data_IF_055926514340
#
_entry.id   IF_055926514340
#
_cell.length_a   1.000
_cell.length_b   1.000
_cell.length_c   1.000
_cell.angle_alpha   90.00
_cell.angle_beta   90.00
_cell.angle_gamma   90.00
#
_symmetry.space_group_name_H-M   'P 1'
#
loop_
_entity.id
_entity.type
_entity.pdbx_description
1 polymer ?
#
# COMPACT_ATOMS: atom_id res chain seq x y z
N UNK A 1 7.35 17.57 -4.28
CA UNK A 1 6.77 16.03 -5.06
C UNK A 1 5.85 15.95 -5.95
N UNK A 2 6.05 14.58 -6.60
CA UNK A 2 5.83 14.49 -7.58
C UNK A 2 6.14 12.79 -8.30
N UNK A 3 5.73 12.80 -9.15
CA UNK A 3 5.70 10.86 -9.77
C UNK A 3 7.19 10.96 -10.62
N UNK A 4 8.06 11.82 -10.17
CA UNK A 4 9.86 11.38 -10.61
C UNK A 4 9.95 10.34 -9.55
N UNK A 5 10.60 9.32 -10.33
CA UNK A 5 11.11 7.81 -9.79
C UNK A 5 12.78 8.32 -9.02
N UNK A 6 12.71 9.17 -8.70
CA UNK A 6 13.84 9.34 -8.02
C UNK A 6 13.25 9.75 -6.00
N UNK A 7 14.15 8.51 -5.98
CA UNK A 7 13.47 8.03 -3.78
C UNK A 7 14.67 7.79 -2.90
N UNK A 8 14.52 7.72 -2.14
CA UNK A 8 15.89 6.81 -1.21
C UNK A 8 15.84 6.27 -1.51
N UNK A 9 15.31 5.03 -2.42
CA UNK A 9 15.62 3.84 -2.78
C UNK A 9 16.40 3.84 -4.09
N UNK A 10 16.51 4.82 -4.33
CA UNK A 10 17.39 5.03 -5.89
C UNK A 10 16.40 6.10 -7.35
N UNK A 11 16.87 5.60 -8.09
CA UNK A 11 16.51 6.66 -9.41
C UNK A 11 15.70 5.55 -10.42
N UNK A 12 15.42 5.78 -11.76
CA UNK A 12 14.91 5.56 -12.28
C UNK A 12 15.54 4.52 -13.49
N UNK A 13 16.52 4.31 -13.14
CA UNK A 13 17.41 3.68 -14.05
C UNK A 13 17.42 2.37 -12.97
N UNK A 14 17.94 2.71 -11.79
CA UNK A 14 18.47 1.72 -10.68
C UNK A 14 17.23 0.97 -10.70
N UNK A 15 15.46 1.45 -10.58
CA UNK A 15 14.47 0.87 -10.64
C UNK A 15 14.11 0.26 -11.50
N UNK A 16 14.06 0.03 -12.70
CA UNK A 16 14.17 -0.56 -14.04
C UNK A 16 15.07 -1.77 -14.17
N UNK A 17 16.30 -1.58 -13.89
CA UNK A 17 17.51 -2.76 -13.28
C UNK A 17 17.35 -3.97 -12.54
N UNK A 18 16.34 -3.20 -11.12
CA UNK A 18 16.03 -3.98 -10.23
C UNK A 18 14.38 -4.79 -10.78
N UNK A 19 13.57 -4.18 -11.23
CA UNK A 19 12.37 -4.92 -11.78
C UNK A 19 13.14 -5.89 -13.23
N UNK A 20 13.93 -5.14 -13.89
CA UNK A 20 14.08 -6.59 -15.15
C UNK A 20 14.98 -7.95 -14.41
N UNK A 21 15.56 -7.58 -13.53
CA UNK A 21 16.74 -8.30 -12.68
C UNK A 21 15.87 -9.47 -12.20
N UNK A 22 14.30 -9.08 -11.39
CA UNK A 22 13.72 -9.86 -10.57
C UNK A 22 12.38 -10.44 -11.76
N UNK A 23 12.43 -9.77 -12.93
CA UNK A 23 11.46 -10.65 -13.49
C UNK A 23 12.49 -11.66 -14.52
N UNK A 24 13.42 -11.46 -14.59
CA UNK A 24 14.33 -12.36 -15.27
C UNK A 24 14.20 -13.78 -14.71
N UNK A 25 14.48 -14.11 -13.16
CA UNK A 25 14.28 -14.94 -12.09
C UNK A 25 12.85 -15.40 -12.01
N UNK A 26 11.50 -14.95 -12.39
CA UNK A 26 10.24 -15.34 -11.89
C UNK A 26 10.05 -14.34 -11.05
N UNK A 27 10.52 -13.19 -10.25
CA UNK A 27 10.08 -12.84 -8.84
C UNK A 27 9.05 -11.32 -9.83
N UNK A 28 8.11 -10.90 -9.02
CA UNK A 28 7.51 -10.28 -9.75
C UNK A 28 7.41 -8.65 -8.66
N UNK A 29 7.24 -7.53 -9.25
CA UNK A 29 7.38 -6.61 -8.63
C UNK A 29 5.76 -5.29 -8.46
N UNK A 30 5.94 -5.67 -7.36
CA UNK A 30 4.29 -4.72 -7.36
C UNK A 30 4.65 -3.06 -6.51
N UNK A 31 3.83 -2.22 -7.45
CA UNK A 31 4.57 -0.68 -6.45
C UNK A 31 3.34 -0.08 -5.82
N UNK A 32 3.95 0.52 -4.61
CA UNK A 32 3.02 0.80 -3.84
C UNK A 32 2.26 2.81 -4.29
N UNK A 33 1.28 2.61 -4.73
CA UNK A 33 1.05 3.45 -5.55
C UNK A 33 0.18 4.64 -4.47
N UNK A 34 0.76 6.13 -4.68
CA UNK A 34 -0.17 7.14 -3.74
C UNK A 34 -0.58 8.17 -4.18
N UNK A 35 -1.42 7.84 -4.69
CA UNK A 35 -2.27 9.09 -5.66
C UNK A 35 -3.66 9.88 -5.46
N UNK A 36 -3.83 9.27 -4.45
CA UNK A 36 -5.16 9.56 -3.52
C UNK A 36 -4.92 11.07 -3.21
N UNK A 37 -3.70 11.61 -2.78
CA UNK A 37 -3.17 12.67 -2.17
C UNK A 37 -2.18 13.09 -2.50
N UNK A 38 -1.85 14.54 -2.24
CA UNK A 38 0.01 14.99 -2.46
C UNK A 38 0.20 15.43 -1.18
N UNK A 39 1.39 15.87 -0.72
CA UNK A 39 1.87 16.20 0.16
C UNK A 39 1.26 17.24 1.88
N UNK A 40 1.02 17.13 2.66
CA UNK A 40 0.62 17.67 3.60
C UNK A 40 1.15 18.92 3.92
N UNK A 41 1.00 20.50 4.49
CA UNK A 41 1.23 21.59 4.53
C UNK A 41 2.38 21.61 5.31
N UNK A 42 3.61 22.29 4.71
CA UNK A 42 4.83 22.21 5.39
C UNK A 42 5.89 23.73 4.69
N UNK A 43 6.38 24.06 5.56
CA UNK A 43 7.64 24.90 5.27
C UNK A 43 8.80 24.29 4.39
N UNK A 44 8.86 24.99 2.98
CA UNK A 44 9.79 24.66 2.26
C UNK A 44 9.96 23.05 1.55
N UNK A 45 8.50 22.59 1.32
CA UNK A 45 8.53 21.50 0.97
C UNK A 45 9.26 20.94 -0.81
N UNK A 46 10.03 20.11 -0.13
CA UNK A 46 11.25 19.28 -1.25
C UNK A 46 10.78 17.93 -1.49
N UNK A 47 10.65 17.70 -2.19
CA UNK A 47 10.48 15.94 -2.70
C UNK A 47 11.67 15.44 -3.15
N UNK A 48 11.87 14.27 -2.51
CA UNK A 48 13.28 13.15 -3.00
C UNK A 48 13.69 14.04 -4.40
N UNK A 49 12.65 14.38 -5.76
CA UNK A 49 13.72 14.27 -6.52
C UNK A 49 14.45 16.14 -7.10
N UNK A 50 13.89 16.26 -5.81
CA UNK A 50 14.51 18.19 -5.88
C UNK A 50 13.13 19.04 -6.39
N UNK A 51 12.01 18.47 -6.45
CA UNK A 51 10.98 19.20 -6.94
C UNK A 51 10.45 19.76 -5.35
N UNK A 52 10.40 20.80 -5.79
CA UNK A 52 9.66 21.94 -4.63
C UNK A 52 8.17 21.84 -5.34
N UNK A 53 7.47 22.32 -3.89
CA UNK A 53 6.42 21.88 -3.84
C UNK A 53 5.52 23.50 -2.88
N UNK A 54 4.16 23.71 -2.83
CA UNK A 54 3.20 24.70 -2.33
C UNK A 54 2.37 24.00 -1.40
N UNK A 55 2.11 23.25 -0.61
CA UNK A 55 0.61 22.53 -0.52
C UNK A 55 -0.05 23.23 -0.37
N UNK A 56 0.04 24.64 0.40
CA UNK A 56 -1.22 25.48 0.96
C UNK A 56 -1.68 25.38 -0.47
N UNK A 57 -1.26 26.38 -1.12
CA UNK A 57 -1.73 26.47 -2.25
C UNK A 57 -2.27 26.21 -3.34
N UNK A 58 -1.73 24.60 -2.98
CA UNK A 58 -1.89 23.06 -3.78
C UNK A 58 -1.09 23.19 -5.15
N UNK A 59 0.11 23.81 -5.43
CA UNK A 59 0.67 23.82 -6.19
C UNK A 59 2.14 23.28 -6.13
N UNK A 60 1.73 22.11 -7.19
CA UNK A 60 2.99 20.81 -7.35
C UNK A 60 3.43 21.09 -8.63
N UNK A 61 3.93 21.67 -9.15
CA UNK A 61 4.22 22.12 -10.10
C UNK A 61 5.14 20.74 -11.08
N UNK A 62 5.41 19.93 -10.43
CA UNK A 62 6.52 18.88 -11.30
C UNK A 62 5.73 17.91 -11.97
N UNK A 63 4.35 18.03 -11.22
CA UNK A 63 3.24 17.01 -11.81
C UNK A 63 2.25 17.87 -13.01
N UNK A 64 2.85 19.18 -12.92
CA UNK A 64 2.10 19.93 -12.70
C UNK A 64 0.47 20.00 -12.56
N UNK A 65 0.23 20.02 -10.78
CA UNK A 65 -0.98 20.27 -10.47
C UNK A 65 -0.99 21.52 -9.77
N UNK A 66 -2.42 21.79 -9.42
CA UNK A 66 -3.21 23.19 -9.13
C UNK A 66 -3.81 23.00 -8.17
N UNK A 67 -4.81 24.04 -7.99
CA UNK A 67 -5.41 24.23 -6.62
C UNK A 67 -7.08 23.47 -7.49
N UNK A 68 -7.06 23.48 -8.66
CA UNK A 68 -8.52 23.02 -9.70
C UNK A 68 -8.02 21.63 -9.76
N UNK A 69 -7.45 21.05 -9.37
CA UNK A 69 -6.87 19.82 -9.14
C UNK A 69 -7.16 18.79 -8.06
N UNK A 70 -7.87 19.42 -6.87
CA UNK A 70 -8.34 18.99 -5.51
C UNK A 70 -9.50 19.23 -5.16
N UNK A 71 -9.78 18.01 -4.45
CA UNK A 71 -10.85 18.52 -3.99
C UNK A 71 -11.30 19.87 -2.73
N UNK A 72 -11.94 20.25 -2.36
CA UNK A 72 -12.47 21.40 -1.70
C UNK A 72 -11.92 20.91 -0.46
N UNK A 73 -10.85 21.78 0.40
CA UNK A 73 -10.81 21.74 1.51
C UNK A 73 -11.19 21.31 3.12
N UNK A 74 -11.74 20.12 3.85
CA UNK A 74 -12.16 20.08 4.54
C UNK A 74 -11.55 18.82 5.49
N UNK A 75 -11.46 18.27 6.72
CA UNK A 75 -11.15 17.42 7.41
C UNK A 75 -11.93 16.01 7.28
N UNK A 76 -11.44 14.78 7.04
CA UNK A 76 -12.51 13.65 7.59
C UNK A 76 -12.43 13.47 9.26
N UNK A 77 -13.71 13.64 9.72
CA UNK A 77 -13.83 13.66 11.28
C UNK A 77 -15.18 12.57 11.75
N UNK A 78 -15.35 12.19 10.41
CA UNK A 78 -16.94 11.45 10.49
C UNK A 78 -16.24 10.10 9.59
N UNK A 79 -16.27 8.86 9.76
CA UNK A 79 -16.15 7.88 8.92
C UNK A 79 -17.52 7.19 8.14
N UNK A 80 -18.66 7.17 9.12
CA UNK A 80 -19.68 7.46 9.01
C UNK A 80 -20.62 8.17 7.62
N UNK A 81 -19.75 9.29 7.30
CA UNK A 81 -20.07 10.23 5.87
C UNK A 81 -19.20 10.15 4.73
N UNK A 82 -19.54 9.28 3.85
CA UNK A 82 -18.96 8.60 2.54
C UNK A 82 -18.50 9.71 1.79
N UNK A 83 -19.00 11.08 2.14
CA UNK A 83 -18.25 12.17 1.27
C UNK A 83 -17.65 13.06 2.08
N UNK A 84 -17.28 12.95 3.54
CA UNK A 84 -16.22 13.59 3.76
C UNK A 84 -15.26 12.67 3.65
N UNK A 85 -15.26 10.92 3.92
CA UNK A 85 -14.13 9.82 3.90
C UNK A 85 -13.24 10.12 2.44
N UNK A 86 -14.15 10.43 1.20
CA UNK A 86 -13.47 10.25 0.22
C UNK A 86 -13.20 11.79 -0.45
N UNK A 87 -13.78 12.94 -0.10
CA UNK A 87 -13.37 14.39 -0.84
C UNK A 87 -12.59 15.17 -0.05
N UNK A 88 -12.25 15.07 1.47
CA UNK A 88 -11.98 15.40 2.30
C UNK A 88 -10.43 15.18 2.94
N UNK A 89 -9.15 15.83 2.89
CA UNK A 89 -8.06 15.84 3.51
C UNK A 89 -7.86 14.64 4.36
N UNK A 90 -7.82 13.82 4.51
CA UNK A 90 -6.72 12.92 5.16
C UNK A 90 -5.39 13.23 6.14
N UNK A 91 -5.98 13.62 7.17
CA UNK A 91 -4.67 14.00 8.07
C UNK A 91 -3.81 15.47 7.41
N UNK A 92 -4.58 16.37 6.94
CA UNK A 92 -4.15 17.14 6.16
C UNK A 92 -3.67 17.12 5.01
N UNK A 93 -3.29 16.17 4.55
CA UNK A 93 -3.20 15.41 2.70
C UNK A 93 -3.70 16.21 1.88
N UNK A 94 -3.45 17.27 0.86
CA UNK A 94 -4.15 17.41 0.10
C UNK A 94 -4.70 16.49 -0.93
N UNK A 95 -6.10 16.63 -0.74
CA UNK A 95 -6.78 15.21 -1.21
C UNK A 95 -6.82 15.67 -2.64
N UNK A 96 -6.89 14.90 -4.06
CA UNK A 96 -6.56 15.07 -5.23
C UNK A 96 -8.08 14.85 -5.91
N UNK A 97 -8.47 15.35 -6.82
CA UNK A 97 -10.54 15.04 -6.90
C UNK A 97 -10.00 13.94 -8.63
N UNK A 98 -10.02 13.24 -8.02
CA UNK A 98 -10.17 11.94 -9.56
C UNK A 98 -10.97 11.88 -10.25
N UNK A 99 -12.34 12.57 -10.29
CA UNK A 99 -12.92 12.38 -11.03
C UNK A 99 -12.76 13.79 -12.34
N UNK A 100 -11.91 14.40 -11.82
CA UNK A 100 -11.16 15.40 -12.69
C UNK A 100 -10.45 14.84 -14.14
N UNK A 101 -10.47 14.75 -15.10
CA UNK A 101 -9.93 13.76 -16.14
C UNK A 101 -8.54 14.12 -16.48
N UNK A 102 -8.41 15.72 -15.99
CA UNK A 102 -6.87 15.74 -15.85
C UNK A 102 -5.95 14.82 -14.66
N UNK A 103 -6.48 14.91 -13.81
CA UNK A 103 -6.10 13.95 -12.53
C UNK A 103 -5.69 12.73 -13.46
N UNK A 104 -6.67 12.27 -13.58
CA UNK A 104 -6.93 10.55 -13.85
C UNK A 104 -5.61 10.90 -14.96
N UNK A 105 -5.41 11.52 -16.28
CA UNK A 105 -4.57 11.55 -17.78
C UNK A 105 -3.18 10.78 -16.32
N UNK A 106 -2.70 12.38 -15.42
CA UNK A 106 -1.07 12.37 -14.61
C UNK A 106 -1.66 10.94 -14.09
N UNK A 107 -2.31 10.46 -13.66
CA UNK A 107 -2.04 9.17 -12.89
C UNK A 107 -2.04 7.83 -13.84
N UNK A 108 -2.95 7.88 -14.91
CA UNK A 108 -2.75 7.10 -15.80
C UNK A 108 -1.54 7.24 -16.59
N UNK A 109 -0.61 8.46 -16.84
CA UNK A 109 0.35 8.26 -17.22
C UNK A 109 1.34 7.58 -16.28
N UNK A 110 1.53 8.28 -15.41
CA UNK A 110 2.41 7.50 -14.36
C UNK A 110 2.05 5.75 -13.96
N UNK A 111 0.85 5.42 -13.91
CA UNK A 111 1.04 3.88 -13.85
C UNK A 111 1.58 3.30 -14.72
N UNK A 112 1.09 3.64 -16.34
CA UNK A 112 1.93 3.41 -17.71
C UNK A 112 3.25 3.53 -17.56
N UNK A 113 3.94 4.19 -17.35
CA UNK A 113 5.21 4.34 -17.14
C UNK A 113 5.80 3.04 -16.17
N UNK A 114 5.25 3.03 -14.84
CA UNK A 114 5.82 1.88 -14.03
C UNK A 114 5.48 0.53 -14.77
N UNK A 115 4.23 0.38 -15.42
CA UNK A 115 4.04 -0.91 -16.06
C UNK A 115 4.97 -1.03 -17.11
N UNK A 116 5.15 -0.30 -18.19
CA UNK A 116 6.58 -0.10 -19.14
C UNK A 116 7.82 -0.51 -18.87
N UNK A 117 8.08 -0.18 -17.15
CA UNK A 117 9.42 -0.49 -16.73
C UNK A 117 9.17 -1.77 -16.36
N UNK A 118 8.27 -3.03 -16.41
CA UNK A 118 7.75 -4.27 -16.30
C UNK A 118 7.37 -4.60 -14.61
N UNK A 119 6.64 -3.21 -14.09
CA UNK A 119 5.75 -4.11 -12.94
C UNK A 119 4.58 -4.59 -13.24
N UNK A 120 4.64 -5.86 -12.18
CA UNK A 120 3.45 -6.32 -12.63
C UNK A 120 2.19 -6.04 -11.79
N UNK A 121 2.27 -5.40 -11.13
CA UNK A 121 0.86 -4.65 -10.63
C UNK A 121 1.08 -3.80 -9.54
N UNK A 122 -0.04 -2.82 -8.54
CA UNK A 122 0.03 -1.49 -7.97
C UNK A 122 -0.96 -2.29 -6.62
N UNK A 123 -0.06 -1.78 -5.62
CA UNK A 123 -0.34 -1.64 -4.61
C UNK A 123 -1.41 -0.03 -4.12
N UNK A 124 -2.49 -0.45 -4.21
CA UNK A 124 -3.27 0.94 -4.32
C UNK A 124 -3.39 1.41 -2.48
N UNK A 125 -2.77 2.52 -2.45
CA UNK A 125 -2.48 3.40 -1.16
C UNK A 125 -3.80 3.98 -0.80
N UNK A 126 -4.63 3.97 0.32
CA UNK A 126 -5.83 4.69 0.93
C UNK A 126 -6.99 4.87 -0.15
N UNK A 127 -7.25 3.38 -0.63
CA UNK A 127 -8.14 3.44 -1.81
C UNK A 127 -9.76 3.36 -1.12
N UNK A 128 -10.05 3.44 0.22
CA UNK A 128 -11.06 3.84 1.22
C UNK A 128 -11.24 5.11 1.08
N UNK A 129 -10.52 5.74 0.55
CA UNK A 129 -10.78 7.57 0.41
C UNK A 129 -10.94 7.82 -1.19
N UNK A 130 -10.84 6.99 -1.97
CA UNK A 130 -11.15 7.50 -3.47
C UNK A 130 -12.26 6.77 -3.56
N UNK A 131 -13.29 7.60 -4.22
CA UNK A 131 -14.27 6.76 -4.85
C UNK A 131 -14.31 5.66 -6.18
N UNK A 132 -15.10 4.38 -6.19
CA UNK A 132 -14.49 3.19 -6.92
C UNK A 132 -14.81 2.84 -8.25
N UNK A 133 -16.24 4.44 -8.86
CA UNK A 133 -15.89 4.65 -9.86
C UNK A 133 -14.44 5.53 -10.81
N UNK A 134 -13.97 6.30 -10.16
CA UNK A 134 -13.16 7.45 -10.59
C UNK A 134 -11.52 6.04 -10.67
N UNK A 135 -11.82 5.18 -9.42
CA UNK A 135 -10.54 3.99 -9.88
C UNK A 135 -10.99 3.06 -10.85
N UNK A 136 -12.63 3.12 -11.58
CA UNK A 136 -12.16 2.27 -11.76
C UNK A 136 -12.08 2.75 -13.67
N UNK A 137 -12.38 3.80 -13.91
CA UNK A 137 -12.03 4.54 -14.87
C UNK A 137 -10.62 4.62 -15.44
N UNK A 138 -9.29 4.65 -13.77
CA UNK A 138 -7.75 4.92 -14.13
C UNK A 138 -7.51 3.39 -14.70
N UNK A 139 -8.34 2.26 -13.52
CA UNK A 139 -7.64 1.37 -13.77
C UNK A 139 -8.21 0.20 -15.10
N UNK A 140 -9.46 0.51 -16.35
CA UNK A 140 -9.22 0.75 -17.58
C UNK A 140 -8.24 1.18 -18.61
N UNK A 141 -7.75 2.21 -17.74
CA UNK A 141 -6.97 2.93 -19.17
C UNK A 141 -5.56 2.92 -18.90
N UNK A 142 -5.47 1.55 -18.16
CA UNK A 142 -3.79 0.68 -17.89
C UNK A 142 -3.21 0.06 -19.05
N UNK A 143 -1.91 0.24 -19.58
CA UNK A 143 -1.83 -0.82 -20.57
C UNK A 143 -1.76 -2.26 -19.94
N UNK A 144 -1.81 -3.29 -21.01
CA UNK A 144 -1.27 -4.41 -20.74
C UNK A 144 0.18 -4.23 -20.19
N UNK A 145 0.72 -5.95 -19.04
CA UNK A 145 2.05 -6.35 -19.35
C UNK A 145 2.92 -6.25 -20.31
N UNK A 146 3.36 -5.99 -20.41
CA UNK A 146 4.68 -6.17 -21.81
C UNK A 146 5.15 -7.39 -21.68
N UNK A 147 5.43 -7.99 -22.90
CA UNK A 147 5.91 -9.35 -23.14
C UNK A 147 7.28 -9.69 -22.96
N UNK A 148 8.34 -8.56 -23.08
CA UNK A 148 9.73 -7.82 -22.97
C UNK A 148 10.10 -8.85 -21.27
N UNK A 149 8.86 -8.23 -20.42
CA UNK A 149 9.53 -8.52 -19.08
C UNK A 149 8.39 -9.77 -19.14
N UNK A 150 8.24 -10.58 -19.61
CA UNK A 150 8.28 -12.53 -19.35
C UNK A 150 6.45 -12.15 -19.03
N UNK A 151 5.66 -11.63 -18.97
CA UNK A 151 4.41 -11.63 -18.72
C UNK A 151 3.57 -12.36 -20.26
N UNK A 152 2.43 -12.78 -19.98
CA UNK A 152 1.75 -13.28 -21.39
C UNK A 152 1.12 -12.49 -21.86
N UNK A 153 0.64 -12.26 -22.83
CA UNK A 153 -0.06 -11.52 -23.91
C UNK A 153 -1.35 -10.76 -23.16
N UNK A 154 -1.46 -10.11 -23.22
CA UNK A 154 -3.04 -9.43 -22.86
C UNK A 154 -3.13 -9.89 -21.50
N UNK A 155 -2.15 -9.91 -20.17
CA UNK A 155 -1.91 -9.91 -19.17
C UNK A 155 -2.56 -8.32 -18.59
N UNK A 156 -3.15 -8.05 -17.45
CA UNK A 156 -3.33 -6.95 -16.92
C UNK A 156 -2.99 -6.64 -15.87
N UNK A 157 -2.33 -5.66 -15.42
CA UNK A 157 -1.69 -5.19 -13.94
C UNK A 157 -2.65 -5.67 -12.81
N UNK A 158 -1.93 -6.33 -11.87
CA UNK A 158 -2.80 -6.77 -10.76
C UNK A 158 -3.10 -6.10 -9.73
N UNK A 159 -4.23 -5.25 -9.47
CA UNK A 159 -4.49 -4.49 -8.65
C UNK A 159 -4.90 -5.07 -7.12
N UNK A 160 -4.05 -4.42 -5.88
CA UNK A 160 -4.44 -4.54 -5.34
C UNK A 160 -5.34 -3.42 -3.69
N UNK A 161 -6.31 -3.23 -3.03
CA UNK A 161 -6.36 -2.22 -2.96
C UNK A 161 -6.32 -2.14 -1.28
N UNK A 162 -5.87 -1.09 -0.86
CA UNK A 162 -5.99 -0.88 0.65
C UNK A 162 -7.37 0.04 1.06
N UNK A 163 -8.38 -0.92 1.60
CA UNK A 163 -9.59 -0.74 2.59
C UNK A 163 -9.81 -1.03 3.38
N UNK A 164 -9.16 -0.41 4.81
CA UNK A 164 -9.44 -0.72 5.95
C UNK A 164 -10.79 -1.29 6.72
N UNK A 165 -11.66 -2.33 6.00
CA UNK A 165 -13.22 -2.40 6.57
C UNK A 165 -13.02 -2.91 7.69
N UNK A 166 -13.54 -2.93 9.00
CA UNK A 166 -13.15 -3.29 10.19
C UNK A 166 -14.71 -3.73 10.52
N UNK A 167 -15.79 -3.24 9.45
CA UNK A 167 -17.53 -2.93 9.81
C UNK A 167 -17.30 -1.67 10.85
N UNK A 168 -19.04 -0.84 11.15
CA UNK A 168 -19.40 -0.13 11.46
C UNK A 168 -18.96 1.45 10.93
N UNK A 169 -18.21 1.27 9.57
CA UNK A 169 -18.26 2.42 9.27
C UNK A 169 -19.04 2.48 8.03
N UNK A 170 -19.25 3.74 6.91
CA UNK A 170 -20.10 3.57 5.62
C UNK A 170 -19.69 3.52 4.69
N UNK A 171 -18.18 3.12 4.82
CA UNK A 171 -17.81 2.64 3.44
C UNK A 171 -17.39 0.82 3.60
N UNK A 172 -17.81 0.45 2.79
CA UNK A 172 -17.23 -1.53 2.77
C UNK A 172 -16.23 -1.57 1.84
N UNK A 173 -15.48 -3.12 2.15
CA UNK A 173 -14.21 -3.47 1.52
C UNK A 173 -15.38 -4.12 0.44
N UNK A 174 -16.75 -4.52 0.27
CA UNK A 174 -17.36 -4.66 -0.67
C UNK A 174 -17.58 -3.96 -2.12
N UNK A 175 -17.58 -2.66 -1.95
CA UNK A 175 -17.42 -1.89 -3.22
C UNK A 175 -16.15 -1.80 -3.81
N UNK A 176 -15.04 -2.38 -3.30
CA UNK A 176 -13.99 -2.66 -4.44
C UNK A 176 -13.53 -3.79 -5.28
N UNK A 177 -14.12 -4.82 -5.31
CA UNK A 177 -14.35 -6.43 -5.00
C UNK A 177 -14.02 -6.48 -6.67
N UNK A 178 -15.17 -5.38 -7.35
CA UNK A 178 -15.10 -5.58 -9.12
C UNK A 178 -14.05 -4.97 -9.71
N UNK A 179 -13.06 -4.01 -8.90
CA UNK A 179 -11.92 -3.61 -9.34
C UNK A 179 -10.26 -4.44 -9.20
N UNK A 180 -10.59 -5.31 -8.42
CA UNK A 180 -9.49 -5.68 -8.10
C UNK A 180 -9.07 -6.65 -6.45
N UNK A 181 -8.43 -6.98 -6.32
CA UNK A 181 -8.03 -8.28 -4.55
C UNK A 181 -8.11 -6.47 -3.73
N UNK A 182 -8.68 -6.93 -2.40
CA UNK A 182 -8.57 -6.17 -1.59
C UNK A 182 -7.58 -6.50 -0.02
N UNK A 183 -6.77 -5.60 1.00
CA UNK A 183 -6.19 -6.09 1.84
C UNK A 183 -7.21 -6.34 2.86
N UNK A 184 -7.40 -7.48 3.68
CA UNK A 184 -8.28 -7.99 4.27
C UNK A 184 -8.18 -7.69 6.27
N UNK A 185 -8.10 -6.91 6.13
CA UNK A 185 -7.67 -6.36 7.32
C UNK A 185 -7.97 -6.90 8.78
N UNK A 186 -9.37 -7.61 8.52
CA UNK A 186 -9.95 -8.18 9.64
C UNK A 186 -9.25 -9.87 9.76
N UNK A 187 -8.66 -10.40 8.51
CA UNK A 187 -7.31 -11.74 8.73
C UNK A 187 -6.21 -11.13 9.76
N UNK A 188 -5.51 -9.77 9.63
CA UNK A 188 -4.53 -9.76 10.97
C UNK A 188 -5.22 -9.60 12.14
N UNK A 189 -6.48 -9.01 12.58
CA UNK A 189 -6.80 -8.27 13.26
C UNK A 189 -7.12 -10.17 14.04
N UNK A 190 -8.11 -11.12 13.43
CA UNK A 190 -8.46 -12.64 13.97
C UNK A 190 -7.50 -13.21 14.22
N UNK A 191 -6.28 -13.75 13.15
CA UNK A 191 -5.02 -14.08 13.60
C UNK A 191 -4.62 -13.87 15.01
N UNK A 192 -4.25 -12.28 14.90
CA UNK A 192 -3.59 -11.89 15.99
C UNK A 192 -4.49 -12.36 17.14
N UNK A 193 -5.80 -12.21 17.54
CA UNK A 193 -6.95 -12.20 18.67
C UNK A 193 -6.24 -14.00 19.28
N UNK A 194 -6.69 -15.11 17.93
CA UNK A 194 -6.01 -16.61 17.85
C UNK A 194 -5.06 -16.57 18.64
N UNK A 195 -4.04 -16.21 17.69
CA UNK A 195 -2.57 -16.60 18.49
C UNK A 195 -2.05 -15.99 19.85
N UNK A 196 -2.87 -14.85 20.12
CA UNK A 196 -2.56 -14.37 21.14
C UNK A 196 -3.59 -14.96 22.55
N UNK A 197 -4.26 -15.86 21.75
CA UNK A 197 -5.04 -16.73 23.62
C UNK A 197 -6.40 -15.89 23.70
N UNK A 198 -6.66 -14.84 23.08
CA UNK A 198 -8.05 -14.00 22.97
C UNK A 198 -8.80 -14.87 22.31
N UNK A 199 -8.96 -15.77 21.34
CA UNK A 199 -9.52 -16.42 20.90
C UNK A 199 -9.04 -17.95 20.96
N UNK A 200 -9.65 -19.30 20.52
CA UNK A 200 -9.22 -20.42 20.50
C UNK A 200 -9.08 -20.79 19.09
N UNK A 201 -7.68 -21.98 19.00
CA UNK A 201 -7.05 -22.25 17.53
C UNK A 201 -8.44 -23.28 17.22
N UNK A 202 -9.31 -23.88 17.91
CA UNK A 202 -10.74 -24.97 17.48
C UNK A 202 -11.21 -24.42 16.51
N UNK A 203 -11.53 -22.55 16.41
CA UNK A 203 -12.12 -22.11 15.58
C UNK A 203 -11.83 -22.00 14.37
N UNK A 204 -10.06 -22.34 14.26
CA UNK A 204 -9.46 -21.79 13.15
C UNK A 204 -10.21 -23.12 11.35
N UNK A 205 -10.74 -24.55 12.34
CA UNK A 205 -11.45 -25.55 11.33
C UNK A 205 -12.60 -24.61 10.33
N UNK A 206 -13.27 -23.28 10.27
CA UNK A 206 -14.05 -22.68 9.18
C UNK A 206 -12.72 -21.16 9.09
N UNK A 207 -11.84 -20.98 8.95
CA UNK A 207 -11.09 -19.83 8.54
C UNK A 207 -11.44 -19.48 7.65
N UNK A 208 -11.44 -18.03 7.03
CA UNK A 208 -11.77 -17.84 5.75
C UNK A 208 -13.25 -16.66 5.66
N UNK A 209 -14.46 -17.12 4.94
CA UNK A 209 -15.45 -16.40 4.58
C UNK A 209 -16.05 -16.53 6.10
N UNK A 210 -16.76 -17.87 6.51
CA UNK A 210 -17.14 -17.73 7.84
C UNK A 210 -16.43 -17.13 8.81
N UNK A 211 -15.76 -15.97 8.83
CA UNK A 211 -15.60 -14.85 9.80
C UNK A 211 -15.43 -13.75 9.37
N UNK A 212 -16.37 -13.29 8.29
CA UNK A 212 -17.32 -12.31 7.81
C UNK A 212 -15.47 -11.22 7.15
N UNK A 213 -14.89 -12.42 6.04
CA UNK A 213 -13.93 -12.30 5.26
C UNK A 213 -14.46 -11.77 4.14
N UNK A 214 -13.87 -11.42 2.95
CA UNK A 214 -13.58 -11.61 1.28
C UNK A 214 -13.66 -13.27 0.71
N UNK A 215 -14.37 -13.59 -0.57
CA UNK A 215 -13.89 -14.42 -0.79
C UNK A 215 -12.43 -14.78 -1.27
N UNK A 216 -11.62 -15.94 -0.80
CA UNK A 216 -10.14 -16.52 -1.17
C UNK A 216 -9.42 -15.49 -2.38
N UNK A 217 -10.57 -15.01 -3.33
CA UNK A 217 -9.57 -14.88 -4.61
C UNK A 217 -9.18 -13.39 -4.61
N UNK A 218 -10.36 -12.92 -3.68
CA UNK A 218 -10.58 -11.42 -3.58
C UNK A 218 -9.42 -10.82 -2.53
N UNK A 219 -9.39 -11.61 -1.58
CA UNK A 219 -8.52 -10.96 -0.26
C UNK A 219 -7.01 -11.15 -0.35
N UNK A 220 -6.29 -9.93 -0.43
CA UNK A 220 -4.81 -9.80 0.07
C UNK A 220 -4.89 -10.02 1.74
N UNK A 221 -3.97 -10.94 2.52
CA UNK A 221 -4.09 -11.60 3.41
C UNK A 221 -2.53 -11.33 4.27
N UNK A 222 -2.49 -11.05 5.37
CA UNK A 222 -1.36 -10.42 5.96
C UNK A 222 -1.35 -10.68 7.57
N UNK A 223 -0.36 -10.82 8.28
CA UNK A 223 -0.50 -11.07 9.76
C UNK A 223 -0.47 -9.64 9.99
N UNK A 224 0.74 -9.00 9.64
CA UNK A 224 0.28 -7.43 10.06
C UNK A 224 1.58 -6.87 8.27
N UNK A 225 1.14 -5.28 8.99
CA UNK A 225 1.72 -4.44 7.34
C UNK A 225 2.35 -3.38 8.03
N UNK A 226 3.19 -2.04 7.27
CA UNK A 226 3.65 -1.19 7.88
C UNK A 226 3.26 -0.66 8.75
N UNK A 227 1.66 -0.27 8.89
CA UNK A 227 1.24 1.04 9.13
C UNK A 227 0.54 0.09 10.97
N UNK A 228 0.65 -1.02 10.34
CA UNK A 228 -0.61 -1.81 11.73
C UNK A 228 0.86 -2.25 12.81
N UNK A 229 2.07 -2.61 12.47
CA UNK A 229 3.44 -3.02 13.36
C UNK A 229 3.46 -2.20 14.17
N UNK A 230 3.18 -0.68 13.90
CA UNK A 230 3.64 0.78 14.14
C UNK A 230 2.53 0.94 15.40
N UNK A 231 1.25 0.43 15.01
CA UNK A 231 -0.18 0.81 15.85
C UNK A 231 -0.87 1.53 15.08
N UNK A 232 -0.59 2.16 14.10
CA UNK A 232 -1.66 2.62 13.03
C UNK A 232 -2.41 2.66 12.35
N UNK A 233 -3.64 2.19 11.46
CA UNK A 233 -4.80 1.93 11.20
C UNK A 233 -5.30 0.83 12.34
N UNK A 234 -5.46 -0.61 11.53
CA UNK A 234 -6.85 -1.35 12.14
C UNK A 234 -6.03 -2.44 12.97
N UNK A 235 -6.31 -2.88 13.94
CA UNK A 235 -6.35 -3.89 14.75
C UNK A 235 -5.47 -3.90 16.34
N UNK A 236 -5.18 -2.42 16.09
CA UNK A 236 -4.25 -2.24 17.47
C UNK A 236 -3.73 -3.44 18.28
N UNK A 237 -3.59 -3.16 19.72
CA UNK A 237 -3.05 -4.31 20.33
C UNK A 237 -2.90 -5.87 20.01
N UNK A 238 -3.64 -6.23 19.35
CA UNK A 238 -4.05 -7.65 18.96
C UNK A 238 -3.05 -7.83 17.71
N UNK A 239 -2.33 -7.42 16.97
CA UNK A 239 -1.59 -7.09 15.76
C UNK A 239 -0.29 -7.70 16.17
N UNK A 240 -0.04 -8.86 15.38
CA UNK A 240 1.28 -9.81 15.99
C UNK A 240 2.43 -8.81 15.11
N UNK A 241 3.74 -8.97 15.89
CA UNK A 241 4.86 -8.75 14.49
C UNK A 241 6.27 -9.15 15.00
N UNK A 242 7.40 -9.17 14.22
CA UNK A 242 8.58 -9.15 14.88
C UNK A 242 9.03 -8.93 16.07
N UNK A 243 8.18 -8.62 16.59
CA UNK A 243 8.30 -8.10 18.68
C UNK A 243 7.70 -8.90 19.77
N UNK A 244 6.81 -10.01 18.47
CA UNK A 244 6.15 -11.23 19.56
C UNK A 244 6.63 -12.45 18.80
N UNK A 245 8.15 -12.20 18.41
CA UNK A 245 8.48 -13.52 17.71
C UNK A 245 7.87 -15.19 17.84
N UNK A 246 7.72 -15.85 18.86
CA UNK A 246 7.18 -17.10 18.96
C UNK A 246 5.84 -16.85 18.29
N UNK A 247 4.81 -16.15 18.78
CA UNK A 247 3.45 -15.90 18.02
C UNK A 247 3.73 -15.63 16.77
N UNK A 248 4.21 -14.80 16.61
CA UNK A 248 4.36 -14.37 15.07
C UNK A 248 4.64 -14.88 14.15
N UNK A 249 5.61 -15.97 14.31
CA UNK A 249 6.09 -17.24 13.70
C UNK A 249 4.75 -18.39 13.72
N UNK A 250 4.27 -18.58 14.43
CA UNK A 250 3.11 -19.42 14.41
C UNK A 250 2.06 -18.73 13.65
N UNK A 251 1.84 -17.58 13.22
CA UNK A 251 0.69 -17.10 12.75
C UNK A 251 0.93 -17.25 11.41
N UNK A 252 2.01 -16.84 11.38
CA UNK A 252 2.60 -16.72 9.62
C UNK A 252 2.42 -18.17 9.00
N UNK A 253 3.33 -19.03 9.52
CA UNK A 253 2.83 -20.48 9.38
C UNK A 253 1.59 -21.17 9.11
N UNK A 254 0.62 -20.75 10.08
CA UNK A 254 -0.64 -20.66 9.55
C UNK A 254 -0.80 -20.25 8.23
N UNK A 255 -1.13 -18.74 8.30
CA UNK A 255 -1.39 -18.09 7.27
C UNK A 255 -0.58 -18.82 5.76
N UNK A 256 0.39 -19.21 5.99
CA UNK A 256 0.83 -19.92 4.80
C UNK A 256 0.65 -21.23 4.56
N UNK A 257 0.10 -22.34 5.34
CA UNK A 257 0.05 -23.48 5.17
C UNK A 257 -1.72 -23.38 4.51
N UNK A 258 -2.34 -21.96 5.11
CA UNK A 258 -3.57 -22.52 5.13
C UNK A 258 -4.21 -21.86 3.31
N UNK A 259 -4.99 -22.42 2.87
CA UNK A 259 -5.58 -21.90 1.61
C UNK A 259 -5.80 -20.83 1.15
N UNK A 260 -6.70 -19.97 2.02
CA UNK A 260 -6.99 -18.94 2.02
C UNK A 260 -6.05 -17.70 1.21
N UNK A 261 -6.90 -16.50 0.75
CA UNK A 261 -6.45 -15.44 0.35
C UNK A 261 -4.66 -15.98 -0.63
N UNK A 262 -4.52 -14.52 -0.81
CA UNK A 262 -3.25 -14.03 -1.32
C UNK A 262 -2.09 -13.34 -0.77
N UNK A 263 -1.32 -14.09 0.13
CA UNK A 263 -0.48 -14.02 1.23
C UNK A 263 0.31 -12.90 0.91
N UNK A 264 0.37 -11.87 1.92
CA UNK A 264 1.85 -10.69 1.82
C UNK A 264 2.43 -11.23 3.43
N UNK A 265 3.26 -11.62 2.93
CA UNK A 265 4.76 -11.20 4.39
C UNK A 265 5.65 -10.02 4.35
N UNK A 266 5.27 -9.48 5.69
CA UNK A 266 6.10 -8.49 6.10
C UNK A 266 7.63 -8.68 6.67
N UNK A 267 8.07 -7.61 5.57
CA UNK A 267 10.08 -7.80 6.12
C UNK A 267 10.38 -6.09 6.53
N UNK A 268 10.74 -6.31 7.73
CA UNK A 268 10.45 -4.81 8.57
C UNK A 268 12.07 -4.29 8.88
N UNK A 269 12.32 -3.03 9.22
CA UNK A 269 13.47 -2.82 10.18
C UNK A 269 12.97 -2.47 11.40
N UNK A 270 13.95 -2.99 12.22
CA UNK A 270 13.88 -2.65 14.06
C UNK A 270 13.35 -1.28 14.23
N UNK A 271 12.48 -0.69 15.06
CA UNK A 271 11.63 0.68 15.51
C UNK A 271 11.41 0.43 17.11
N UNK A 272 11.78 1.49 17.34
CA UNK A 272 11.29 1.68 18.91
C UNK A 272 10.73 3.20 19.00
N UNK A 273 10.72 3.80 18.04
CA UNK A 273 9.24 5.13 18.04
C UNK A 273 8.60 4.94 16.41
N UNK A 274 7.15 4.75 16.41
CA UNK A 274 5.85 4.88 15.53
C UNK A 274 6.82 5.87 13.85
N UNK A 275 7.38 6.70 14.36
CA UNK A 275 7.60 7.56 13.49
C UNK A 275 9.15 7.39 12.77
N UNK A 276 9.93 6.55 13.49
CA UNK A 276 10.96 6.03 12.75
C UNK A 276 11.76 5.59 11.58
N UNK A 277 12.00 6.09 10.92
CA UNK A 277 12.68 5.66 9.50
C UNK A 277 13.37 4.68 9.53
N UNK A 278 13.77 3.99 7.86
CA UNK A 278 14.65 3.00 8.05
C UNK A 278 16.26 3.20 8.45
N UNK A 279 17.06 2.53 8.46
CA UNK A 279 18.58 2.29 8.71
C UNK A 279 18.93 2.82 7.99
N UNK A 280 19.89 4.33 8.22
CA UNK A 280 20.83 4.98 7.17
C UNK A 280 22.20 5.54 7.72
N UNK A 281 22.74 5.71 6.14
CA UNK A 281 24.17 6.04 6.21
C UNK A 281 24.64 7.22 6.51
N UNK A 282 23.79 7.91 6.47
CA UNK A 282 24.19 9.32 6.59
C UNK A 282 22.88 10.21 7.00
N UNK A 283 21.96 9.72 7.48
CA UNK A 283 21.06 10.18 7.82
C UNK A 283 19.54 10.16 7.08
N UNK A 284 19.91 9.85 5.61
CA UNK A 284 19.14 10.17 4.40
C UNK A 284 18.84 9.05 3.23
N UNK A 285 20.21 8.46 3.05
CA UNK A 285 20.69 7.46 2.29
C UNK A 285 20.44 6.39 2.83
N UNK A 286 19.22 5.07 2.47
CA UNK A 286 18.99 3.86 2.80
C UNK A 286 20.09 3.48 3.23
N UNK A 287 20.21 2.42 3.88
CA UNK A 287 21.60 1.44 4.43
C UNK A 287 20.99 -0.05 4.15
N UNK A 288 21.62 -0.51 2.91
CA UNK A 288 21.28 -1.82 2.67
C UNK A 288 21.55 -2.74 3.73
N UNK A 289 20.49 -3.80 3.76
CA UNK A 289 20.96 -4.83 4.72
C UNK A 289 22.40 -5.62 4.57
N UNK A 290 22.65 -6.62 5.81
CA UNK A 290 23.82 -7.44 5.88
C UNK A 290 23.48 -8.32 6.24
N UNK A 291 23.90 -9.65 6.14
CA UNK A 291 23.52 -11.23 6.19
C UNK A 291 24.31 -11.75 6.87
N UNK A 292 24.50 -11.89 8.10
CA UNK A 292 24.83 -13.46 8.81
C UNK A 292 24.92 -14.15 8.42
N UNK A 293 26.46 -15.28 8.60
CA UNK A 293 26.65 -16.58 8.02
C UNK A 293 25.12 -17.24 8.09
N UNK A 294 24.27 -17.56 9.14
CA UNK A 294 23.09 -17.89 9.16
C UNK A 294 21.81 -17.55 7.98
N UNK A 295 22.19 -16.29 7.61
CA UNK A 295 21.00 -15.83 6.24
C UNK A 295 20.25 -14.76 7.02
N UNK A 296 20.35 -14.75 8.28
CA UNK A 296 19.42 -13.96 8.80
C UNK A 296 19.87 -12.47 8.90
N UNK A 297 19.23 -11.19 8.90
CA UNK A 297 19.15 -10.14 8.43
C UNK A 297 20.22 -9.55 9.46
N UNK A 298 21.26 -8.09 9.30
CA UNK A 298 21.34 -7.95 10.34
C UNK A 298 21.80 -6.02 9.61
N UNK A 299 22.22 -5.53 10.77
CA UNK A 299 21.92 -3.63 10.03
C UNK A 299 21.31 -3.40 10.78
N UNK A 300 20.17 -3.47 11.71
CA UNK A 300 18.92 -2.97 12.06
C UNK A 300 17.12 -3.43 11.51
N UNK A 301 17.32 -4.60 10.37
CA UNK A 301 16.68 -5.12 9.36
C UNK A 301 16.16 -6.57 9.96
N UNK A 302 15.12 -6.65 10.01
CA UNK A 302 14.32 -7.94 10.92
C UNK A 302 12.91 -8.58 9.74
#
# INVERSE_FOLDING_TARGET
VSYILTTRSGNEQQFASMVRRCNAVGVRTYVDVVFNHMAAAHNNLVGTAGSKADADKKDFPAVPYSSYDFNTACSITNYNNVQQVRNCELVGLKDLNQANTYVQDRIVDFLNKLTSLGVAGFRVDAAKHMWPHDLKIIFNRLNNLSTAHGFASNQRPFIFQEVIDMGGEAISKNEYVDLGTITEFRHSDSIGKVFRGKDQLRWLSNWGTAWGFLPSDRALIFVDNHDNQRGHGAGGADVLTYKQAKKYKMANAFMLAHPFGITRVMSSFAFDNTDQGPPTTDGNTIRSPTFNADSSCSGGWV
#
